data_IF_846453953532
#
_entry.id   IF_846453953532
#
_cell.length_a   1.000
_cell.length_b   1.000
_cell.length_c   1.000
_cell.angle_alpha   90.00
_cell.angle_beta   90.00
_cell.angle_gamma   90.00
#
_symmetry.space_group_name_H-M   'P 1'
#
loop_
_entity.id
_entity.type
_entity.pdbx_description
1 polymer ?
#
# COMPACT_ATOMS: atom_id res chain seq x y z
N UNK A 1 -13.09 9.22 2.49
CA UNK A 1 -11.99 9.33 3.45
C UNK A 1 -12.53 10.76 4.15
N UNK A 2 -13.52 11.50 3.65
CA UNK A 2 -13.58 13.21 5.07
C UNK A 2 -14.05 12.40 6.11
N UNK A 3 -14.91 11.82 6.07
CA UNK A 3 -15.75 11.68 7.71
C UNK A 3 -14.51 10.90 8.44
N UNK A 4 -13.66 10.18 8.16
CA UNK A 4 -12.41 9.36 8.63
C UNK A 4 -11.02 10.37 9.04
N UNK A 5 -11.00 11.28 8.07
CA UNK A 5 -10.23 12.14 8.33
C UNK A 5 -10.22 13.33 8.95
N UNK A 6 -11.30 13.81 9.26
CA UNK A 6 -12.58 14.54 10.02
C UNK A 6 -12.02 14.27 11.57
N UNK A 7 -12.75 12.59 11.56
CA UNK A 7 -12.40 11.91 13.21
C UNK A 7 -10.90 12.04 13.59
N UNK A 8 -9.79 11.66 12.42
CA UNK A 8 -8.19 11.49 13.05
C UNK A 8 -7.90 13.12 13.34
N UNK A 9 -8.15 13.92 12.82
CA UNK A 9 -7.72 15.28 12.77
C UNK A 9 -8.63 15.90 14.19
N UNK A 10 -9.75 15.26 14.74
CA UNK A 10 -9.93 15.56 15.98
C UNK A 10 -9.61 15.10 16.81
N UNK A 11 -9.25 13.53 16.82
CA UNK A 11 -8.20 12.65 17.74
C UNK A 11 -6.70 13.49 17.85
N UNK A 12 -6.46 14.21 16.76
CA UNK A 12 -5.13 14.99 16.88
C UNK A 12 -3.84 14.13 16.56
N UNK A 13 -4.64 13.58 15.32
CA UNK A 13 -3.73 12.49 14.31
C UNK A 13 -3.17 13.37 13.35
N UNK A 14 -1.95 13.81 13.07
CA UNK A 14 -1.61 14.15 11.74
C UNK A 14 -1.64 13.02 10.55
N UNK A 15 -2.66 12.31 10.42
CA UNK A 15 -2.79 11.25 9.55
C UNK A 15 -4.03 11.23 8.00
N UNK A 16 -3.88 11.40 7.24
CA UNK A 16 -4.69 12.09 6.06
C UNK A 16 -4.72 10.74 5.17
N UNK A 17 -6.03 10.32 5.21
CA UNK A 17 -6.33 9.19 4.00
C UNK A 17 -6.92 9.80 2.70
N UNK A 18 -5.89 10.03 1.52
CA UNK A 18 -6.19 10.20 0.65
C UNK A 18 -7.58 9.17 0.06
N UNK A 19 -8.55 10.41 -0.51
CA UNK A 19 -9.59 9.48 -0.82
C UNK A 19 -9.91 9.52 -3.01
N UNK A 20 -9.13 10.08 -2.65
CA UNK A 20 -9.53 10.22 -4.62
C UNK A 20 -8.64 8.75 -5.10
N UNK A 21 -9.64 8.78 -6.08
CA UNK A 21 -9.55 7.66 -7.18
C UNK A 21 -7.75 7.59 -7.52
N UNK A 22 -7.47 6.61 -8.27
CA UNK A 22 -6.30 6.53 -8.97
C UNK A 22 -6.33 7.27 -9.99
N UNK A 23 -7.31 7.78 -10.73
CA UNK A 23 -7.40 9.08 -11.99
C UNK A 23 -6.97 10.52 -11.27
N UNK A 24 -7.68 10.54 -10.26
CA UNK A 24 -7.65 11.95 -9.08
C UNK A 24 -6.04 12.04 -8.90
N UNK A 25 -5.75 11.23 -8.66
CA UNK A 25 -4.11 11.00 -7.65
C UNK A 25 -3.32 11.08 -8.95
N UNK A 26 -3.36 11.16 -10.30
CA UNK A 26 -2.20 11.38 -11.61
C UNK A 26 -2.01 9.67 -12.13
N UNK A 27 -2.39 8.99 -11.14
CA UNK A 27 -2.36 7.21 -11.59
C UNK A 27 -3.35 6.44 -12.15
N UNK A 28 -3.93 7.22 -13.50
CA UNK A 28 -5.08 6.62 -14.43
C UNK A 28 -3.73 5.80 -14.89
N UNK A 29 -4.74 4.78 -15.52
CA UNK A 29 -3.98 4.08 -16.38
C UNK A 29 -3.05 2.87 -15.62
N UNK A 30 -2.47 3.55 -14.60
CA UNK A 30 -1.39 2.18 -14.02
C UNK A 30 -1.92 0.99 -12.99
N UNK A 31 -3.51 1.21 -12.51
CA UNK A 31 -4.45 0.05 -12.25
C UNK A 31 -4.22 -1.01 -13.23
N UNK A 32 -3.31 -2.51 -12.64
CA UNK A 32 -3.70 -3.45 -13.37
C UNK A 32 -5.09 -3.94 -13.56
N UNK A 33 -5.37 -4.07 -15.08
CA UNK A 33 -6.98 -4.60 -15.15
C UNK A 33 -7.33 -6.10 -15.02
N UNK A 34 -7.71 -7.04 -14.13
CA UNK A 34 -7.72 -8.31 -13.80
C UNK A 34 -7.72 -8.90 -15.27
N UNK A 35 -6.54 -9.82 -15.48
CA UNK A 35 -7.18 -10.53 -16.56
C UNK A 35 -7.49 -11.83 -16.15
N UNK A 36 -8.60 -12.43 -16.65
CA UNK A 36 -9.19 -13.53 -16.75
C UNK A 36 -8.57 -14.66 -17.04
N UNK A 37 -8.83 -15.61 -15.95
CA UNK A 37 -8.02 -17.07 -16.64
C UNK A 37 -6.90 -17.66 -17.70
N UNK A 38 -8.18 -17.76 -18.59
CA UNK A 38 -7.73 -18.25 -19.38
C UNK A 38 -6.41 -16.94 -20.78
N UNK A 39 -6.66 -15.78 -20.31
CA UNK A 39 -5.81 -14.36 -20.82
C UNK A 39 -4.50 -14.68 -20.12
N UNK A 40 -4.66 -15.13 -19.01
CA UNK A 40 -3.21 -15.44 -18.05
C UNK A 40 -2.84 -16.88 -18.51
N UNK A 41 -3.20 -17.83 -19.11
CA UNK A 41 -2.70 -19.14 -19.61
C UNK A 41 -2.23 -18.64 -20.99
N UNK A 42 -2.93 -17.99 -21.66
CA UNK A 42 -2.44 -17.76 -22.61
C UNK A 42 -1.16 -16.53 -23.03
N UNK A 43 -0.78 -15.85 -21.96
CA UNK A 43 0.08 -15.21 -21.71
C UNK A 43 1.12 -15.56 -21.07
N UNK A 44 1.29 -16.75 -20.51
CA UNK A 44 1.99 -17.41 -20.02
C UNK A 44 3.42 -18.58 -20.95
N UNK A 45 2.01 -18.73 -22.27
CA UNK A 45 2.48 -20.00 -23.11
C UNK A 45 3.00 -19.06 -24.42
N UNK A 46 3.59 -17.75 -24.34
CA UNK A 46 4.18 -16.79 -24.82
C UNK A 46 3.33 -16.68 -26.76
N UNK A 47 2.11 -16.90 -26.49
CA UNK A 47 1.44 -16.56 -27.62
C UNK A 47 1.04 -15.05 -27.69
N UNK A 48 1.36 -14.28 -28.75
CA UNK A 48 1.27 -13.02 -28.84
C UNK A 48 -0.04 -12.16 -28.89
N UNK A 49 -0.66 -11.95 -27.92
CA UNK A 49 -2.25 -11.14 -27.49
C UNK A 49 -1.82 -10.02 -28.18
N UNK A 50 -2.66 -10.08 -29.31
CA UNK A 50 -2.90 -9.16 -30.17
C UNK A 50 -3.85 -7.80 -29.29
N UNK A 51 -3.15 -6.89 -28.64
CA UNK A 51 -3.79 -6.18 -28.05
C UNK A 51 -4.72 -5.36 -28.90
N UNK A 52 -5.85 -4.77 -27.99
CA UNK A 52 -7.17 -4.18 -28.37
C UNK A 52 -6.44 -3.42 -29.18
N UNK A 53 -7.00 -2.11 -29.80
CA UNK A 53 -6.22 -0.79 -30.20
C UNK A 53 -6.12 0.28 -29.26
N UNK A 54 -7.38 0.35 -28.62
CA UNK A 54 -7.72 1.17 -26.98
C UNK A 54 -6.88 0.15 -26.06
N UNK A 55 -6.24 -0.96 -25.65
CA UNK A 55 -5.18 -1.23 -25.20
C UNK A 55 -3.68 -0.49 -25.58
N UNK A 56 -3.56 -0.57 -26.84
CA UNK A 56 -2.26 -0.32 -26.99
C UNK A 56 -2.07 1.44 -27.42
N UNK A 57 -3.23 2.21 -27.08
CA UNK A 57 -3.63 3.07 -27.05
C UNK A 57 -2.62 3.79 -25.29
N UNK A 58 -3.54 2.89 -24.74
CA UNK A 58 -3.23 2.87 -23.24
C UNK A 58 -1.82 2.49 -22.56
N UNK A 59 -1.35 2.03 -23.65
CA UNK A 59 -0.11 1.39 -22.85
C UNK A 59 1.10 2.46 -23.55
N UNK A 60 0.40 3.06 -24.76
CA UNK A 60 1.54 4.40 -25.19
C UNK A 60 1.34 5.64 -24.43
N UNK A 61 0.14 6.02 -23.89
CA UNK A 61 -0.33 7.33 -23.08
C UNK A 61 0.93 6.93 -21.72
N UNK A 62 0.50 6.04 -21.21
CA UNK A 62 1.36 5.45 -20.26
C UNK A 62 3.08 5.70 -20.17
N UNK A 63 3.58 4.99 -21.15
CA UNK A 63 4.72 5.28 -22.20
C UNK A 63 5.48 6.47 -21.81
N UNK A 64 4.52 7.38 -22.82
CA UNK A 64 4.44 8.86 -22.79
C UNK A 64 4.92 9.48 -21.18
N UNK A 65 3.74 9.07 -20.33
CA UNK A 65 3.69 9.39 -18.60
C UNK A 65 5.32 9.33 -18.26
N UNK A 66 5.32 8.06 -18.22
CA UNK A 66 6.78 7.62 -17.63
C UNK A 66 7.77 8.17 -18.50
N UNK A 67 7.90 8.61 -19.55
CA UNK A 67 9.28 9.29 -19.88
C UNK A 67 9.13 10.63 -19.22
N UNK A 68 7.60 11.75 -18.94
CA UNK A 68 7.53 12.43 -18.41
C UNK A 68 8.20 12.64 -17.01
N UNK A 69 7.57 11.64 -16.17
CA UNK A 69 7.26 11.13 -14.87
C UNK A 69 8.05 10.14 -14.49
N UNK A 70 9.47 9.52 -14.31
CA UNK A 70 9.42 8.50 -14.06
C UNK A 70 8.53 7.33 -12.48
N UNK A 71 8.94 8.31 -11.36
CA UNK A 71 8.56 7.98 -10.58
C UNK A 71 7.14 7.95 -10.00
N UNK A 72 5.73 7.79 -11.20
CA UNK A 72 4.90 7.30 -11.09
C UNK A 72 4.64 5.84 -10.97
N UNK A 73 6.00 4.96 -11.57
CA UNK A 73 6.29 3.89 -11.67
C UNK A 73 6.91 3.46 -10.01
N UNK A 74 7.27 4.16 -9.34
CA UNK A 74 7.77 4.01 -8.04
C UNK A 74 6.51 4.53 -7.24
N UNK A 75 5.60 5.26 -7.20
CA UNK A 75 3.81 5.04 -6.66
C UNK A 75 3.50 4.23 -6.82
N UNK A 76 3.47 3.55 -7.60
CA UNK A 76 2.23 2.14 -8.13
C UNK A 76 2.93 1.22 -7.44
N UNK A 77 4.67 0.72 -7.39
CA UNK A 77 5.27 0.20 -6.60
C UNK A 77 4.91 -0.02 -4.95
N UNK A 78 4.56 1.07 -4.32
CA UNK A 78 4.71 1.46 -3.21
C UNK A 78 3.31 0.75 -2.88
N UNK A 79 2.53 1.56 -4.01
CA UNK A 79 0.62 0.97 -3.23
C UNK A 79 0.57 -0.48 -3.76
N UNK A 80 1.61 -1.48 -4.08
CA UNK A 80 1.58 -2.95 -4.21
C UNK A 80 2.58 -3.35 -3.16
N UNK A 81 3.72 -3.00 -2.97
CA UNK A 81 4.58 -3.32 -1.72
C UNK A 81 5.47 -2.65 -1.24
N UNK A 82 6.02 -3.13 0.07
CA UNK A 82 6.64 -2.10 0.99
C UNK A 82 8.06 -2.52 0.77
N UNK A 83 9.01 -3.36 -0.16
CA UNK A 83 10.14 -3.71 -0.95
C UNK A 83 10.12 -3.81 -1.99
N UNK A 84 10.63 -3.94 -2.87
CA UNK A 84 11.33 -4.33 -4.05
C UNK A 84 12.73 -4.42 -4.42
N UNK A 85 13.02 -5.81 -5.91
CA UNK A 85 14.69 -5.21 -6.00
C UNK A 85 13.94 -4.48 -8.00
N UNK A 86 15.44 -4.34 -8.48
CA UNK A 86 15.38 -4.07 -9.97
C UNK A 86 15.08 -5.24 -10.92
N UNK A 87 14.21 -6.48 -10.13
CA UNK A 87 13.99 -7.00 -11.53
C UNK A 87 12.56 -6.94 -11.18
N UNK A 88 11.92 -6.03 -9.94
CA UNK A 88 10.14 -5.97 -9.94
C UNK A 88 10.13 -4.29 -10.97
N UNK A 89 11.34 -3.75 -10.75
CA UNK A 89 11.33 -2.19 -11.35
C UNK A 89 11.34 -2.47 -12.74
N UNK A 90 12.14 -3.07 -13.51
CA UNK A 90 12.04 -4.00 -15.27
C UNK A 90 11.03 -4.40 -15.47
N UNK A 91 10.47 -5.60 -14.41
CA UNK A 91 9.06 -6.29 -14.41
C UNK A 91 8.16 -5.26 -15.07
N UNK A 92 7.96 -4.06 -13.88
CA UNK A 92 7.18 -2.96 -13.97
C UNK A 92 7.07 -2.39 -15.70
N UNK A 93 8.27 -1.78 -16.05
CA UNK A 93 8.41 -0.97 -16.57
C UNK A 93 8.13 -1.72 -18.32
N UNK A 94 8.29 -2.80 -18.20
CA UNK A 94 8.42 -3.73 -19.24
C UNK A 94 6.42 -3.88 -20.17
N UNK A 95 5.56 -3.56 -18.81
CA UNK A 95 4.16 -3.65 -18.91
C UNK A 95 3.67 -2.84 -20.02
N UNK A 96 4.43 -1.01 -20.16
CA UNK A 96 4.33 -0.13 -20.93
C UNK A 96 5.30 0.62 -21.73
N UNK A 97 6.52 -0.26 -21.13
CA UNK A 97 7.57 0.19 -22.88
C UNK A 97 8.13 -0.68 -22.84
N UNK A 98 8.24 -1.34 -24.69
CA UNK A 98 8.77 -1.84 -25.16
C UNK A 98 10.22 -1.56 -25.75
N UNK A 99 9.73 -0.13 -26.55
CA UNK A 99 10.86 0.82 -26.96
C UNK A 99 12.52 0.53 -25.66
N UNK A 100 13.70 -0.31 -26.24
CA UNK A 100 14.33 -0.11 -25.62
C UNK A 100 15.58 1.17 -25.15
N UNK A 101 14.64 2.20 -25.54
CA UNK A 101 15.73 3.79 -25.67
C UNK A 101 14.75 3.91 -24.34
N UNK A 102 13.58 4.14 -24.39
CA UNK A 102 13.08 4.84 -23.49
C UNK A 102 12.82 4.04 -22.29
N UNK A 103 12.97 2.89 -22.23
CA UNK A 103 13.31 1.65 -21.18
C UNK A 103 13.96 2.19 -20.38
N UNK A 104 15.53 2.46 -20.95
CA UNK A 104 17.09 2.44 -20.19
C UNK A 104 16.72 4.01 -19.90
N UNK A 105 16.45 4.72 -20.03
CA UNK A 105 16.18 5.81 -20.05
C UNK A 105 15.41 6.28 -18.90
N UNK A 106 14.23 5.45 -19.00
CA UNK A 106 12.86 5.62 -17.40
C UNK A 106 13.87 4.84 -16.36
N UNK A 107 14.45 3.54 -16.41
CA UNK A 107 15.26 3.00 -15.85
C UNK A 107 15.86 3.86 -15.36
N UNK A 108 17.41 4.45 -15.94
CA UNK A 108 18.16 5.09 -15.36
C UNK A 108 17.83 6.47 -14.03
N UNK A 109 16.74 6.93 -14.97
CA UNK A 109 16.17 8.16 -14.30
C UNK A 109 15.49 7.91 -13.26
N UNK A 110 14.83 6.73 -12.66
CA UNK A 110 14.59 5.71 -11.52
C UNK A 110 15.06 5.16 -10.62
N UNK A 111 16.50 4.59 -10.99
CA UNK A 111 17.85 4.57 -10.10
C UNK A 111 18.64 5.69 -9.61
N UNK A 112 18.57 7.19 -10.57
CA UNK A 112 18.79 8.40 -9.70
C UNK A 112 17.89 9.10 -9.15
N UNK A 113 16.59 8.76 -8.68
CA UNK A 113 15.64 9.43 -7.83
C UNK A 113 15.87 9.37 -6.63
N UNK A 114 15.72 10.60 -6.10
CA UNK A 114 15.99 10.66 -4.40
C UNK A 114 14.55 9.76 -3.56
N UNK A 115 13.53 9.56 -4.47
CA UNK A 115 12.55 8.53 -3.79
C UNK A 115 12.65 7.22 -3.83
N UNK A 116 13.37 6.79 -4.72
CA UNK A 116 14.12 5.63 -4.38
C UNK A 116 15.00 5.48 -3.30
N UNK A 117 14.80 4.74 -1.72
CA UNK A 117 15.75 4.51 -1.49
C UNK A 117 16.22 2.77 -1.10
N UNK A 118 17.43 2.44 -1.24
CA UNK A 118 18.32 1.51 -1.05
C UNK A 118 18.16 1.31 0.35
N UNK A 119 17.77 -0.12 0.93
CA UNK A 119 17.91 -0.82 2.02
C UNK A 119 18.88 -1.51 2.21
N UNK A 120 18.34 -2.74 1.38
CA UNK A 120 19.96 -3.74 1.43
C UNK A 120 20.86 -3.73 0.41
N UNK A 121 22.32 -3.17 0.26
CA UNK A 121 22.87 -3.49 -1.05
C UNK A 121 22.96 -4.51 -2.13
N UNK A 122 23.33 -5.33 -2.83
CA UNK A 122 22.97 -6.34 -3.52
C UNK A 122 24.63 -6.69 -3.07
N UNK A 123 24.59 -8.28 -2.44
CA UNK A 123 25.53 -8.91 -2.27
C UNK A 123 25.52 -9.90 -3.30
N UNK A 124 27.30 -9.62 -3.24
CA UNK A 124 27.95 -10.90 -4.47
C UNK A 124 28.90 -11.68 -4.01
N UNK A 125 28.70 -12.95 -4.29
CA UNK A 125 29.37 -14.25 -3.43
C UNK A 125 31.22 -14.11 -4.25
N UNK A 126 31.65 -14.29 -3.24
CA UNK A 126 32.91 -13.70 -3.56
C UNK A 126 34.17 -14.48 -4.20
N UNK A 127 33.45 -15.70 -4.30
CA UNK A 127 34.37 -17.11 -5.19
C UNK A 127 33.73 -16.74 -6.67
N UNK A 128 32.51 -17.21 -6.88
CA UNK A 128 31.63 -17.10 -8.33
C UNK A 128 31.51 -15.32 -8.66
N UNK A 129 31.78 -13.75 -8.12
CA UNK A 129 31.49 -13.30 -8.53
C UNK A 129 29.90 -12.79 -9.01
N UNK A 130 29.22 -13.59 -8.75
CA UNK A 130 27.53 -13.69 -8.92
C UNK A 130 27.00 -12.90 -7.81
N UNK A 131 25.88 -12.28 -8.44
CA UNK A 131 24.94 -11.65 -7.31
C UNK A 131 24.14 -12.96 -6.62
N UNK A 132 24.36 -12.74 -5.55
CA UNK A 132 23.88 -13.94 -4.29
C UNK A 132 22.49 -13.59 -3.94
N UNK A 133 22.51 -12.43 -3.42
CA UNK A 133 21.17 -11.10 -3.22
C UNK A 133 21.09 -10.24 -3.97
N UNK A 134 19.72 -9.93 -4.90
CA UNK A 134 19.57 -8.67 -5.31
C UNK A 134 19.59 -7.54 -4.25
N UNK A 135 20.36 -6.23 -4.82
CA UNK A 135 19.65 -5.13 -4.14
C UNK A 135 18.21 -4.83 -3.85
N UNK A 136 17.71 -4.60 -2.81
CA UNK A 136 16.26 -4.50 -1.94
C UNK A 136 16.35 -2.36 -1.79
N UNK A 137 14.95 -2.20 -2.20
CA UNK A 137 14.70 -0.93 -2.18
C UNK A 137 13.52 -0.97 -1.45
N UNK A 138 12.82 0.30 -1.20
CA UNK A 138 11.85 1.19 -0.97
C UNK A 138 11.26 2.89 -1.35
N UNK A 139 10.33 2.90 -1.11
CA UNK A 139 10.74 4.32 -1.86
C UNK A 139 10.65 5.63 -0.17
N UNK A 140 10.98 6.32 -0.64
CA UNK A 140 10.93 7.93 0.61
C UNK A 140 9.59 7.80 1.89
N UNK A 141 8.37 7.33 0.65
CA UNK A 141 7.08 7.74 1.16
C UNK A 141 6.75 6.33 2.29
N UNK A 142 6.80 4.98 1.79
CA UNK A 142 6.89 3.87 2.48
C UNK A 142 7.76 3.95 3.93
N UNK A 143 9.66 4.10 3.25
CA UNK A 143 10.29 4.38 4.78
C UNK A 143 9.66 5.47 5.33
N UNK A 144 8.97 6.64 5.28
CA UNK A 144 8.82 7.30 6.35
C UNK A 144 7.40 6.81 6.90
N UNK A 145 6.84 6.42 6.40
CA UNK A 145 5.13 5.65 7.02
C UNK A 145 5.67 4.59 8.17
N UNK A 146 6.68 3.70 7.65
CA UNK A 146 7.03 2.43 8.38
C UNK A 146 7.77 3.35 9.96
N UNK A 147 8.48 4.55 9.76
CA UNK A 147 9.12 5.05 10.18
C UNK A 147 7.85 5.47 11.31
N UNK A 148 6.86 6.40 11.29
CA UNK A 148 5.84 7.03 11.93
C UNK A 148 5.21 5.69 12.57
N UNK A 149 4.55 4.49 12.04
CA UNK A 149 4.26 3.49 12.47
C UNK A 149 5.06 3.21 13.66
N UNK A 150 6.34 2.76 13.34
CA UNK A 150 7.19 2.20 14.75
C UNK A 150 7.28 3.05 16.02
N UNK A 151 7.23 4.58 15.40
CA UNK A 151 6.77 5.53 16.42
C UNK A 151 5.85 5.51 17.21
N UNK A 152 4.39 5.62 16.71
CA UNK A 152 3.54 5.33 17.42
C UNK A 152 3.12 3.98 18.18
N UNK A 153 3.68 3.06 17.91
CA UNK A 153 3.61 1.33 18.31
C UNK A 153 4.48 1.52 19.36
N UNK A 154 5.33 2.46 19.68
CA UNK A 154 6.53 2.71 20.64
C UNK A 154 5.77 3.50 21.78
N UNK A 155 5.20 4.44 21.29
CA UNK A 155 4.48 5.53 21.97
C UNK A 155 3.18 4.83 22.57
N UNK A 156 2.37 4.15 22.16
CA UNK A 156 1.47 2.65 22.28
C UNK A 156 1.71 2.07 23.12
N UNK A 157 2.92 1.42 23.64
CA UNK A 157 3.79 0.07 24.17
C UNK A 157 4.05 1.38 25.38
N UNK A 158 4.32 2.82 25.50
CA UNK A 158 4.42 3.18 26.67
C UNK A 158 3.65 3.67 27.74
N UNK A 159 2.47 3.72 26.65
CA UNK A 159 1.44 4.86 28.02
C UNK A 159 0.47 3.79 28.28
N UNK A 160 0.19 4.01 29.64
CA UNK A 160 -0.56 2.99 30.49
C UNK A 160 -1.73 3.85 30.95
N UNK A 161 -2.75 2.81 31.72
CA UNK A 161 -3.94 3.50 31.84
C UNK A 161 -5.15 4.28 31.59
N UNK A 162 -5.20 3.13 29.73
CA UNK A 162 -6.30 3.07 29.30
C UNK A 162 -7.34 2.60 29.36
N UNK A 163 -7.06 1.12 30.65
CA UNK A 163 -8.08 0.67 31.40
C UNK A 163 -9.54 1.70 31.99
N UNK A 164 -10.34 1.14 31.34
CA UNK A 164 -11.90 1.63 31.80
C UNK A 164 -11.92 0.58 33.18
N UNK A 165 -12.49 0.87 34.33
CA UNK A 165 -12.99 0.65 35.66
C UNK A 165 -14.02 -0.56 35.32
N UNK A 166 -13.94 -1.57 35.49
CA UNK A 166 -14.89 -2.55 35.50
C UNK A 166 -16.40 -2.33 35.95
N UNK A 167 -16.69 -1.30 36.55
CA UNK A 167 -17.80 -0.70 36.99
C UNK A 167 -18.62 -0.23 36.06
N UNK A 168 -17.66 1.20 35.48
CA UNK A 168 -17.95 1.86 34.56
C UNK A 168 -18.18 0.97 33.20
N UNK A 169 -17.95 -0.69 32.77
CA UNK A 169 -17.76 -1.14 31.80
C UNK A 169 -19.18 -1.63 31.93
N UNK A 170 -19.54 -2.19 33.00
CA UNK A 170 -20.86 -3.22 33.45
C UNK A 170 -22.00 -2.16 33.32
N UNK A 171 -21.99 -0.92 33.47
CA UNK A 171 -22.39 -0.13 33.99
C UNK A 171 -23.03 0.88 32.22
N UNK A 172 -21.97 0.63 31.46
CA UNK A 172 -22.28 1.21 29.90
C UNK A 172 -22.95 -0.07 29.63
N UNK A 173 -22.77 -1.08 29.68
CA UNK A 173 -23.11 -2.10 29.07
C UNK A 173 -24.52 -2.40 29.19
N UNK A 174 -25.15 -2.61 30.78
CA UNK A 174 -26.88 -2.13 30.95
C UNK A 174 -27.84 -1.19 30.67
N UNK A 175 -26.54 0.06 30.40
CA UNK A 175 -27.64 1.16 29.99
C UNK A 175 -27.47 0.83 28.08
N UNK A 176 -26.74 0.35 27.60
CA UNK A 176 -26.92 0.09 26.42
C UNK A 176 -28.12 -0.98 26.43
N UNK A 177 -28.26 -2.02 27.04
CA UNK A 177 -28.94 -2.76 27.01
C UNK A 177 -30.74 -2.84 27.56
N UNK A 178 -30.30 -1.62 28.26
CA UNK A 178 -31.58 -0.75 28.95
C UNK A 178 -32.14 0.28 28.40
N UNK A 179 -31.53 0.74 27.31
CA UNK A 179 -31.88 2.23 26.70
C UNK A 179 -33.43 2.40 25.98
N UNK A 180 -33.49 1.57 25.28
CA UNK A 180 -34.76 1.14 24.51
C UNK A 180 -36.07 0.03 25.51
N UNK A 181 -36.70 0.60 26.17
CA UNK A 181 -37.65 -0.02 27.10
C UNK A 181 -38.95 -1.08 26.09
N UNK A 182 -38.93 -0.47 24.60
CA UNK A 182 -39.63 -0.97 23.93
C UNK A 182 -38.93 -2.09 22.58
N UNK A 183 -37.91 -2.41 23.00
CA UNK A 183 -36.76 -2.76 22.40
C UNK A 183 -36.10 -3.63 22.81
N UNK A 184 -36.44 -5.20 23.66
CA UNK A 184 -35.66 -5.70 24.50
C UNK A 184 -33.90 -6.27 23.34
N UNK A 185 -33.18 -5.19 23.71
CA UNK A 185 -31.34 -5.76 23.32
C UNK A 185 -30.89 -6.12 24.25
N UNK A 186 -30.25 -7.03 24.16
CA UNK A 186 -28.67 -7.82 25.01
C UNK A 186 -27.59 -8.11 23.52
N UNK A 187 -26.67 -8.02 25.07
CA UNK A 187 -25.53 -8.29 23.85
C UNK A 187 -25.34 -9.83 24.52
N UNK A 188 -24.59 -10.56 23.23
CA UNK A 188 -24.06 -12.23 23.53
C UNK A 188 -22.88 -12.16 24.58
N UNK A 189 -22.75 -13.51 25.24
CA UNK A 189 -21.17 -13.37 26.09
C UNK A 189 -20.42 -12.56 25.26
N UNK A 190 -20.01 -13.16 23.75
CA UNK A 190 -18.86 -12.89 22.86
C UNK A 190 -18.80 -11.65 22.65
N UNK A 191 -19.62 -10.58 22.71
CA UNK A 191 -19.95 -9.41 22.26
C UNK A 191 -19.45 -8.33 23.61
N UNK A 192 -20.10 -9.15 24.97
CA UNK A 192 -19.48 -8.44 26.32
C UNK A 192 -18.23 -8.45 26.73
N UNK A 193 -17.55 -10.06 26.33
CA UNK A 193 -16.28 -10.19 26.32
C UNK A 193 -14.70 -9.37 25.16
N UNK A 194 -16.12 -9.19 24.17
CA UNK A 194 -15.24 -7.99 23.38
C UNK A 194 -15.20 -6.72 24.03
N UNK A 195 -16.01 -6.33 24.17
CA UNK A 195 -16.00 -4.70 25.24
C UNK A 195 -15.26 -4.67 26.31
N UNK A 196 -15.27 -6.28 27.15
CA UNK A 196 -14.22 -5.96 27.88
C UNK A 196 -12.89 -6.12 27.43
N UNK A 197 -12.38 -6.69 26.44
CA UNK A 197 -11.50 -6.76 25.98
C UNK A 197 -10.81 -5.54 25.45
N UNK A 198 -11.45 -4.69 24.96
CA UNK A 198 -10.90 -3.40 24.91
C UNK A 198 -11.09 -2.50 25.90
N UNK A 199 -11.61 -2.51 26.56
CA UNK A 199 -11.60 -1.40 27.81
C UNK A 199 -10.64 -2.36 28.63
N UNK A 200 -9.78 -3.26 28.88
CA UNK A 200 -8.65 -3.65 29.81
C UNK A 200 -7.27 -2.94 28.91
N UNK A 201 -6.65 -2.97 30.04
CA UNK A 201 -5.28 -2.06 29.73
C UNK A 201 -4.75 -3.87 29.27
#
# INVERSE_FOLDING_TARGET
AEPANRHLALAGHDIRLDGRSYAEQGLDGIAQKHLGPEKAALARKGVEMYFAPADLARRQEMADRLLADPELLLKQLANERSTFDEKDIARALHRYVDDPADFTNIRTRLMASDNLVLLKPQQVDGESGKVSEPAIFTTREILRIEYDMAQSARLLSERRGFAVSDIAVAAAIEKVETQDPQKQFRLDPEQVDAVRHVTQD
#
